data_IF_715362888809
#
_entry.id   IF_715362888809
#
_cell.length_a   1.000
_cell.length_b   1.000
_cell.length_c   1.000
_cell.angle_alpha   90.00
_cell.angle_beta   90.00
_cell.angle_gamma   90.00
#
_symmetry.space_group_name_H-M   'P 1'
#
loop_
_entity.id
_entity.type
_entity.pdbx_description
1 polymer ?
#
# COMPACT_ATOMS: atom_id res chain seq x y z
N UNK A 1 8.37 1.72 22.91
CA UNK A 1 8.45 2.33 22.01
C UNK A 1 7.32 2.73 20.91
N UNK A 2 7.84 3.76 20.39
CA UNK A 2 6.14 4.19 19.64
C UNK A 2 6.51 3.80 18.38
N UNK A 3 5.76 3.03 17.26
CA UNK A 3 6.10 2.97 16.03
C UNK A 3 5.31 3.15 15.70
N UNK A 4 5.21 4.15 14.68
CA UNK A 4 4.22 5.42 13.66
C UNK A 4 4.28 4.52 12.24
N UNK A 5 3.09 4.42 11.72
CA UNK A 5 3.09 3.47 10.67
C UNK A 5 2.63 4.51 9.65
N UNK A 6 2.87 5.19 8.65
CA UNK A 6 2.18 6.12 7.62
C UNK A 6 1.68 5.38 6.41
N UNK A 7 0.89 4.78 6.79
CA UNK A 7 0.51 3.83 5.27
C UNK A 7 0.03 4.52 4.12
N UNK A 8 0.26 6.00 4.21
CA UNK A 8 0.19 7.15 2.52
C UNK A 8 1.32 7.88 3.26
N UNK A 9 2.49 7.65 3.15
CA UNK A 9 3.60 7.95 2.52
C UNK A 9 3.46 9.61 1.38
N UNK A 10 4.34 10.89 1.98
CA UNK A 10 2.96 11.64 0.55
C UNK A 10 4.44 11.05 -0.59
N UNK A 11 4.02 10.96 -1.52
CA UNK A 11 4.88 10.60 -2.66
C UNK A 11 6.37 11.03 -3.26
N UNK A 12 7.22 10.57 -2.32
CA UNK A 12 8.83 11.25 -2.92
C UNK A 12 9.38 12.19 -2.21
N UNK A 13 9.63 12.17 -1.32
CA UNK A 13 10.54 13.30 -0.71
C UNK A 13 11.63 13.62 -1.23
N UNK A 14 11.90 14.20 -2.22
CA UNK A 14 13.33 14.88 -2.66
C UNK A 14 13.78 15.83 -1.64
N UNK A 15 15.13 16.16 -2.02
CA UNK A 15 16.03 17.15 -0.70
C UNK A 15 16.58 17.94 -2.14
N UNK A 16 15.98 19.40 -2.41
CA UNK A 16 16.84 20.45 -2.73
C UNK A 16 18.00 20.53 -1.88
N UNK A 17 19.44 20.43 -1.82
CA UNK A 17 20.11 20.77 -1.22
C UNK A 17 21.22 22.52 -1.19
N UNK A 18 20.49 23.65 -2.12
CA UNK A 18 20.85 24.36 -1.68
C UNK A 18 20.17 25.51 -0.81
N UNK A 19 18.64 24.90 -0.76
CA UNK A 19 17.77 25.77 0.06
C UNK A 19 16.64 24.68 1.27
N UNK A 20 17.28 23.63 1.45
CA UNK A 20 16.38 22.68 2.05
C UNK A 20 15.16 23.11 2.30
N UNK A 21 14.59 23.09 1.19
CA UNK A 21 12.69 23.16 1.37
C UNK A 21 12.67 22.07 0.68
N UNK A 22 10.96 21.21 0.78
CA UNK A 22 10.54 20.17 0.60
C UNK A 22 10.28 21.04 -0.60
N UNK A 23 10.74 19.99 -1.62
CA UNK A 23 10.58 20.35 -3.19
C UNK A 23 9.39 19.45 -3.34
N UNK A 24 8.03 19.69 -4.05
CA UNK A 24 6.87 18.87 -4.60
C UNK A 24 7.19 19.02 -5.94
N UNK A 25 7.25 17.51 -5.86
CA UNK A 25 7.25 16.75 -7.88
C UNK A 25 5.87 16.08 -8.12
N UNK A 26 5.00 16.78 -8.98
CA UNK A 26 3.89 15.96 -9.09
C UNK A 26 4.52 14.81 -10.48
N UNK A 27 4.97 14.00 -9.67
CA UNK A 27 5.43 12.90 -10.37
C UNK A 27 4.74 11.27 -10.33
N UNK A 28 3.61 11.29 -9.67
CA UNK A 28 3.03 10.27 -8.69
C UNK A 28 1.65 10.12 -9.86
N UNK A 29 1.34 8.99 -10.43
CA UNK A 29 0.66 8.39 -11.28
C UNK A 29 -0.10 8.53 -10.14
N UNK A 30 -1.73 9.00 -10.73
CA UNK A 30 -2.43 8.93 -10.00
C UNK A 30 -3.54 7.96 -9.80
N UNK A 31 -3.23 7.17 -8.41
CA UNK A 31 -3.17 6.14 -8.38
C UNK A 31 -4.80 5.69 -8.27
N UNK A 32 -5.75 6.67 -7.64
CA UNK A 32 -7.20 6.47 -7.69
C UNK A 32 -7.63 6.63 -9.39
N UNK A 33 -7.13 6.96 -10.26
CA UNK A 33 -7.72 7.08 -11.31
C UNK A 33 -7.09 5.62 -11.53
N UNK A 34 -5.87 5.27 -11.72
CA UNK A 34 -5.08 4.05 -12.04
C UNK A 34 -6.35 2.64 -11.75
N UNK A 35 -6.77 2.33 -10.01
CA UNK A 35 -7.10 1.77 -9.37
C UNK A 35 -8.48 1.60 -10.48
N UNK A 36 -9.35 2.78 -10.75
CA UNK A 36 -10.73 2.84 -11.22
C UNK A 36 -10.66 2.61 -12.37
N UNK A 37 -9.55 2.89 -13.24
CA UNK A 37 -9.51 2.34 -14.53
C UNK A 37 -9.03 0.69 -14.85
N UNK A 38 -8.43 0.50 -13.47
CA UNK A 38 -8.39 -1.24 -13.64
C UNK A 38 -9.84 -1.68 -13.53
N UNK A 39 -10.52 -1.09 -12.75
CA UNK A 39 -11.90 -1.30 -12.87
C UNK A 39 -12.89 -1.73 -13.49
N UNK A 40 -13.21 -0.59 -14.00
CA UNK A 40 -14.07 -0.30 -15.31
C UNK A 40 -13.48 -1.72 -16.43
N UNK A 41 -12.22 -1.85 -17.09
CA UNK A 41 -11.69 -2.79 -17.71
C UNK A 41 -12.12 -3.80 -17.35
N UNK A 42 -11.86 -4.57 -16.08
CA UNK A 42 -11.86 -5.52 -15.86
C UNK A 42 -13.70 -6.13 -16.28
N UNK A 43 -14.70 -4.88 -15.32
CA UNK A 43 -15.94 -5.09 -15.80
C UNK A 43 -16.22 -5.25 -17.26
N UNK A 44 -16.00 -4.25 -18.46
CA UNK A 44 -15.98 -3.75 -19.49
C UNK A 44 -15.45 -5.73 -20.12
N UNK A 45 -14.62 -6.02 -20.02
CA UNK A 45 -13.80 -7.06 -20.69
C UNK A 45 -13.84 -8.06 -20.01
N UNK A 46 -14.31 -9.03 -19.11
CA UNK A 46 -14.49 -10.15 -17.80
C UNK A 46 -12.69 -10.25 -17.87
N UNK A 47 -11.46 -9.46 -18.19
CA UNK A 47 -10.51 -9.86 -16.96
C UNK A 47 -10.49 -9.51 -15.98
N UNK A 48 -9.42 -10.02 -15.38
CA UNK A 48 -9.19 -10.19 -13.96
C UNK A 48 -8.52 -8.56 -13.74
N UNK A 49 -9.41 -7.70 -12.38
CA UNK A 49 -8.83 -6.58 -12.00
C UNK A 49 -7.27 -6.49 -11.27
N UNK A 50 -6.32 -6.38 -11.70
CA UNK A 50 -5.44 -5.73 -10.12
C UNK A 50 -4.78 -4.41 -9.74
N UNK A 51 -4.91 -5.00 -8.04
CA UNK A 51 -4.99 -5.60 -7.69
C UNK A 51 -6.19 -6.63 -7.30
N UNK A 52 -6.74 -7.60 -7.08
CA UNK A 52 -8.18 -8.41 -6.78
C UNK A 52 -8.40 -8.54 -5.43
N UNK A 53 -9.48 -9.01 -5.21
CA UNK A 53 -9.85 -9.72 -3.67
C UNK A 53 -9.06 -10.40 -3.11
N UNK A 54 -8.01 -11.34 -3.65
CA UNK A 54 -7.34 -12.53 -3.01
C UNK A 54 -6.06 -11.93 -2.73
N UNK A 55 -5.72 -10.37 -3.70
CA UNK A 55 -4.62 -9.59 -3.28
C UNK A 55 -5.01 -8.63 -2.03
N UNK A 56 -6.16 -8.55 -1.86
CA UNK A 56 -6.35 -8.00 -0.86
C UNK A 56 -6.92 -8.68 0.91
N UNK A 57 -7.21 -9.91 0.59
CA UNK A 57 -7.38 -10.95 1.74
C UNK A 57 -5.80 -11.60 1.82
N UNK A 58 -4.89 -11.62 1.29
CA UNK A 58 -3.46 -11.60 1.48
C UNK A 58 -2.76 -10.35 2.34
N UNK A 59 -3.26 -9.55 1.91
CA UNK A 59 -2.80 -7.83 3.20
C UNK A 59 -3.35 -7.99 3.83
N UNK A 60 -4.62 -8.44 4.37
CA UNK A 60 -5.29 -7.83 5.41
C UNK A 60 -4.91 -9.25 6.42
N UNK A 61 -4.61 -10.67 5.97
CA UNK A 61 -3.49 -11.67 6.76
C UNK A 61 -2.49 -11.27 7.34
N UNK A 62 -1.79 -10.63 6.04
CA UNK A 62 -0.33 -10.26 6.97
C UNK A 62 -0.71 -9.23 7.99
N UNK A 63 -1.42 -8.32 8.14
CA UNK A 63 -1.51 -7.19 8.72
C UNK A 63 -2.29 -7.39 10.20
N UNK A 64 -3.02 -8.50 9.98
CA UNK A 64 -3.70 -9.37 11.41
C UNK A 64 -2.45 -10.10 12.02
N UNK A 65 -1.58 -10.58 11.29
CA UNK A 65 -0.24 -11.50 11.66
C UNK A 65 0.97 -10.85 12.70
N UNK A 66 0.97 -9.13 11.85
CA UNK A 66 1.67 -8.18 12.55
C UNK A 66 0.63 -7.71 13.57
N UNK A 67 -0.37 -7.64 13.55
CA UNK A 67 -1.13 -7.36 15.33
C UNK A 67 -0.49 -8.15 16.04
N UNK A 68 -1.30 -9.66 15.87
CA UNK A 68 -0.78 -10.60 16.80
C UNK A 68 0.55 -10.56 17.46
N UNK A 69 1.83 -10.36 16.37
CA UNK A 69 2.99 -10.31 16.55
C UNK A 69 3.28 -9.10 17.75
N UNK A 70 2.48 -8.08 17.61
CA UNK A 70 3.02 -6.93 18.68
C UNK A 70 2.05 -7.29 20.04
N UNK A 71 1.22 -8.28 20.12
CA UNK A 71 0.22 -8.66 21.09
C UNK A 71 1.15 -9.84 21.80
N UNK A 72 1.67 -10.48 21.26
CA UNK A 72 2.84 -11.95 21.79
C UNK A 72 3.96 -11.73 21.89
N UNK A 73 4.93 -10.61 21.16
CA UNK A 73 6.16 -10.29 21.00
C UNK A 73 7.00 -11.43 20.30
N UNK A 74 5.97 -12.35 20.13
CA UNK A 74 6.46 -13.53 18.98
C UNK A 74 6.10 -13.47 18.00
N UNK A 75 6.99 -13.67 16.63
CA UNK A 75 6.63 -13.56 15.01
C UNK A 75 5.61 -14.55 14.83
N UNK A 76 4.45 -14.11 14.11
CA UNK A 76 3.12 -14.91 13.75
C UNK A 76 3.25 -15.79 12.93
N UNK A 77 2.83 -16.79 12.28
CA UNK A 77 2.80 -17.54 11.09
C UNK A 77 1.87 -17.38 10.42
N UNK A 78 2.19 -17.02 9.00
CA UNK A 78 1.38 -17.25 7.86
C UNK A 78 1.11 -17.97 7.00
N UNK A 79 0.01 -18.74 7.09
CA UNK A 79 -0.72 -19.88 6.31
C UNK A 79 -0.47 -19.49 5.12
N UNK A 80 0.02 -20.03 3.93
CA UNK A 80 -0.39 -20.30 2.54
C UNK A 80 -2.01 -20.57 2.27
N UNK A 81 -2.19 -19.63 1.33
CA UNK A 81 -3.49 -20.32 1.08
C UNK A 81 -3.54 -20.58 -0.69
#
# INVERSE_FOLDING_TARGET
ALAEFDAFPPLLTGYNTPQAAPRWEPSATDLNAAMLNSFLTAARTGQRAHPDGHAGLRTLRVVLAAYESLVTGQPATLTAS
#
